data_IF_594377704122
#
_entry.id   IF_594377704122
#
_cell.length_a   1.000
_cell.length_b   1.000
_cell.length_c   1.000
_cell.angle_alpha   90.00
_cell.angle_beta   90.00
_cell.angle_gamma   90.00
#
_symmetry.space_group_name_H-M   'P 1'
#
loop_
_entity.id
_entity.type
_entity.pdbx_description
1 polymer ?
#
# COMPACT_ATOMS: atom_id res chain seq x y z
N UNK A 1 5.32 10.96 10.25
CA UNK A 1 5.06 9.70 10.89
C UNK A 1 7.00 9.40 11.59
N UNK A 2 6.92 9.43 12.79
CA UNK A 2 7.92 8.94 13.63
C UNK A 2 8.10 7.50 12.57
N UNK A 3 9.69 7.30 12.71
CA UNK A 3 9.97 5.72 12.64
C UNK A 3 9.22 4.21 13.14
N UNK A 4 9.19 4.91 14.91
CA UNK A 4 9.01 4.06 15.80
C UNK A 4 7.56 3.87 16.05
N UNK A 5 6.32 4.87 15.08
CA UNK A 5 5.01 4.54 15.10
C UNK A 5 4.28 3.43 14.21
N UNK A 6 5.89 3.41 12.73
CA UNK A 6 5.40 2.53 11.85
C UNK A 6 5.31 0.61 12.55
N UNK A 7 4.38 0.04 12.39
CA UNK A 7 4.13 -1.35 12.68
C UNK A 7 3.85 -2.12 11.45
N UNK A 8 4.17 -3.56 11.41
CA UNK A 8 3.57 -4.46 10.01
C UNK A 8 1.98 -4.25 10.09
N UNK A 9 1.74 -3.81 9.43
CA UNK A 9 -0.43 -3.90 9.11
C UNK A 9 -0.97 -2.57 9.14
N UNK A 10 0.25 -1.31 9.80
CA UNK A 10 -0.59 -0.19 10.20
C UNK A 10 -1.03 0.34 8.77
N UNK A 11 -1.60 1.34 8.76
CA UNK A 11 -1.95 2.19 7.56
C UNK A 11 -1.38 3.38 7.85
N UNK A 12 -0.75 3.95 6.55
CA UNK A 12 -0.65 5.49 6.40
C UNK A 12 -0.68 5.99 5.37
N UNK A 13 -0.77 7.55 5.35
CA UNK A 13 -0.88 8.11 3.96
C UNK A 13 0.18 8.95 4.03
N UNK A 14 0.48 9.18 2.28
CA UNK A 14 1.54 10.26 1.75
C UNK A 14 0.13 11.46 0.69
N UNK A 15 1.63 12.09 -0.19
CA UNK A 15 0.73 12.46 -0.74
C UNK A 15 0.54 11.95 -2.31
N UNK A 16 1.05 10.80 -2.30
CA UNK A 16 1.24 9.63 -3.43
C UNK A 16 0.07 8.68 -2.97
N UNK A 17 -0.95 8.35 -2.17
CA UNK A 17 -1.70 7.72 -1.66
C UNK A 17 -1.53 7.36 -0.10
N UNK A 18 -2.60 6.29 -0.26
CA UNK A 18 -2.66 5.17 1.33
C UNK A 18 -1.92 3.45 1.06
N UNK A 19 -1.48 3.68 2.24
CA UNK A 19 0.31 2.63 2.00
C UNK A 19 -0.61 1.88 3.59
N UNK A 20 -0.03 0.24 2.99
CA UNK A 20 0.03 -0.61 4.95
C UNK A 20 1.96 -0.90 4.40
N UNK A 21 2.32 -0.94 5.65
CA UNK A 21 3.59 -1.26 6.36
C UNK A 21 3.58 -2.91 6.28
N UNK A 22 3.78 -3.26 5.65
CA UNK A 22 4.50 -4.95 5.49
C UNK A 22 6.13 -5.34 6.03
N UNK A 23 6.94 -4.13 6.04
CA UNK A 23 8.02 -4.67 6.94
C UNK A 23 8.78 -3.07 7.47
N UNK A 24 9.38 -3.63 8.68
CA UNK A 24 9.83 -2.25 9.16
C UNK A 24 11.60 -2.46 9.74
N UNK A 25 11.96 -1.55 8.93
CA UNK A 25 13.61 -1.89 9.38
C UNK A 25 14.18 -1.05 9.99
N UNK A 26 15.74 -0.75 10.24
CA UNK A 26 15.99 0.13 11.14
C UNK A 26 16.30 1.93 10.86
N UNK A 27 15.82 1.97 9.74
CA UNK A 27 16.21 2.86 8.66
C UNK A 27 15.23 3.15 7.76
N UNK A 28 14.55 1.94 7.47
CA UNK A 28 13.31 2.01 6.08
C UNK A 28 12.41 1.38 7.02
N UNK A 29 10.83 1.36 6.33
CA UNK A 29 9.69 1.01 6.19
C UNK A 29 9.36 0.53 4.67
N UNK A 30 9.18 -0.55 4.40
CA UNK A 30 8.22 -1.01 3.07
C UNK A 30 7.28 -1.17 3.55
N UNK A 31 6.08 -1.03 2.59
CA UNK A 31 4.70 -0.91 2.22
C UNK A 31 4.24 -1.40 0.93
N UNK A 32 2.98 -1.43 0.86
CA UNK A 32 2.09 -1.67 0.04
C UNK A 32 1.32 -0.73 -0.39
N UNK A 33 1.11 -0.12 -1.51
CA UNK A 33 -0.37 0.93 -1.26
C UNK A 33 -1.50 0.41 -2.11
N UNK A 34 -2.67 0.87 -0.76
CA UNK A 34 -3.95 -0.39 -0.86
C UNK A 34 -5.30 0.80 -0.96
N UNK A 35 -5.14 2.12 -1.81
CA UNK A 35 -6.01 2.91 -2.13
C UNK A 35 -6.12 2.42 -3.44
N UNK A 36 -5.01 2.20 -4.48
CA UNK A 36 -5.20 1.92 -5.77
C UNK A 36 -4.62 0.75 -6.36
N UNK A 37 -5.40 -0.10 -6.84
CA UNK A 37 -4.36 -1.33 -7.66
C UNK A 37 -4.87 -1.20 -8.88
N UNK A 38 -4.24 -1.04 -9.55
CA UNK A 38 -3.79 -1.10 -11.43
C UNK A 38 -3.83 -2.39 -11.84
N UNK A 39 -4.14 -2.87 -12.76
CA UNK A 39 -4.50 -4.40 -13.20
C UNK A 39 -4.18 -4.53 -14.23
N UNK A 40 -4.56 -5.38 -15.39
CA UNK A 40 -4.89 -5.77 -16.64
C UNK A 40 -5.86 -7.00 -16.54
N UNK A 41 -6.60 -7.38 -17.29
CA UNK A 41 -7.28 -8.43 -17.27
C UNK A 41 -7.43 -8.39 -18.90
N UNK A 42 -7.39 -9.84 -19.06
CA UNK A 42 -7.58 -10.20 -21.05
C UNK A 42 -9.21 -10.36 -20.27
N UNK A 43 -9.97 -9.37 -21.62
CA UNK A 43 -11.47 -9.64 -21.59
C UNK A 43 -11.49 -9.85 -23.43
N UNK A 44 -12.27 -11.21 -24.06
CA UNK A 44 -12.17 -11.25 -25.18
C UNK A 44 -11.21 -11.35 -25.80
N UNK A 45 -9.98 -11.52 -25.16
CA UNK A 45 -8.88 -11.11 -25.91
C UNK A 45 -8.49 -9.88 -25.90
N UNK A 46 -8.78 -9.02 -25.36
CA UNK A 46 -8.33 -7.39 -24.71
C UNK A 46 -7.71 -7.34 -23.53
N UNK A 47 -6.49 -6.76 -23.27
CA UNK A 47 -5.96 -6.74 -22.31
C UNK A 47 -6.82 -4.92 -21.84
N UNK A 48 -7.47 -5.29 -20.92
CA UNK A 48 -8.04 -4.28 -20.20
C UNK A 48 -7.86 -3.88 -18.77
N UNK A 49 -7.47 -2.53 -18.53
CA UNK A 49 -7.08 -1.37 -17.33
C UNK A 49 -8.20 -1.61 -16.24
N UNK A 50 -7.97 -1.94 -15.24
CA UNK A 50 -9.40 -1.81 -14.10
C UNK A 50 -8.22 -1.89 -12.84
N UNK A 51 -8.81 -0.74 -12.87
CA UNK A 51 -8.56 -0.09 -11.30
C UNK A 51 -9.66 -0.53 -10.18
N UNK A 52 -8.64 -1.35 -8.36
CA UNK A 52 -9.65 -2.09 -7.94
C UNK A 52 -9.94 -0.94 -6.18
N UNK A 53 -10.70 -0.64 -5.85
CA UNK A 53 -10.77 0.04 -4.76
C UNK A 53 -10.29 -0.74 -3.82
N UNK A 54 -9.58 -0.51 -2.59
CA UNK A 54 -9.16 -0.90 -1.54
C UNK A 54 -10.04 -2.55 -0.93
N UNK A 55 -11.53 -2.44 -0.85
CA UNK A 55 -12.22 -3.06 -0.59
C UNK A 55 -11.89 -4.45 -1.52
N UNK A 56 -12.48 -3.91 -2.93
CA UNK A 56 -12.24 -5.15 -3.93
C UNK A 56 -11.21 -5.74 -4.16
N UNK A 57 -9.72 -5.30 -3.98
CA UNK A 57 -8.24 -5.41 -3.62
C UNK A 57 -8.24 -6.27 -2.50
N UNK A 58 -8.70 -6.08 -1.50
CA UNK A 58 -8.96 -6.91 -0.13
C UNK A 58 -9.81 -8.58 -0.42
N UNK A 59 -10.60 -8.18 -0.66
CA UNK A 59 -11.91 -9.49 -1.49
C UNK A 59 -10.88 -10.52 -2.25
N UNK A 60 -10.14 -9.64 -3.59
CA UNK A 60 -9.34 -10.56 -4.29
C UNK A 60 -8.04 -11.22 -3.88
N UNK A 61 -7.80 -10.94 -2.41
CA UNK A 61 -6.57 -11.00 -2.19
C UNK A 61 -5.53 -10.35 -2.71
N UNK A 62 -5.24 -9.28 -3.31
CA UNK A 62 -4.34 -8.52 -3.67
C UNK A 62 -3.31 -8.10 -2.56
N UNK A 63 -3.71 -7.90 -1.34
CA UNK A 63 -2.73 -7.82 0.02
C UNK A 63 -2.34 -8.85 0.78
N UNK A 64 -2.80 -9.96 0.21
CA UNK A 64 -2.01 -11.22 0.66
C UNK A 64 -0.90 -11.63 0.20
N UNK A 65 0.29 -11.78 1.23
CA UNK A 65 1.50 -12.13 0.81
C UNK A 65 2.12 -12.37 2.53
N UNK A 66 3.50 -12.85 1.88
CA UNK A 66 4.27 -12.63 1.09
C UNK A 66 4.40 -14.07 -0.18
N UNK A 67 4.62 -13.80 -1.48
CA UNK A 67 4.86 -12.20 -2.34
C UNK A 67 3.39 -11.43 -2.56
N UNK A 68 3.38 -10.46 -2.24
CA UNK A 68 1.83 -9.32 -2.27
C UNK A 68 1.83 -9.50 -3.94
N UNK A 69 0.20 -9.56 -4.47
CA UNK A 69 0.19 -8.84 -5.89
C UNK A 69 0.49 -7.45 -6.62
N UNK A 70 0.65 -6.59 -4.90
CA UNK A 70 1.28 -5.43 -6.11
C UNK A 70 2.89 -5.38 -5.45
N UNK A 71 3.04 -4.10 -5.66
CA UNK A 71 4.94 -4.02 -5.67
C UNK A 71 5.03 -3.31 -4.48
N UNK A 72 6.23 -4.05 -3.55
CA UNK A 72 6.52 -3.28 -2.18
C UNK A 72 7.30 -1.83 -2.57
N UNK A 73 6.79 -1.08 -1.78
CA UNK A 73 7.47 0.50 -2.01
C UNK A 73 8.55 0.84 -0.34
N UNK A 74 9.89 0.73 -1.28
CA UNK A 74 10.93 1.31 0.52
C UNK A 74 10.83 2.82 0.48
N UNK A 75 10.24 2.92 1.54
CA UNK A 75 10.01 4.40 2.07
C UNK A 75 11.33 4.81 3.50
N UNK A 76 12.51 5.37 3.14
CA UNK A 76 13.52 5.54 3.60
C UNK A 76 13.12 6.71 4.60
N UNK A 77 14.67 7.28 5.63
CA UNK A 77 13.93 8.16 6.96
C UNK A 77 13.68 9.33 6.06
N UNK A 78 13.81 10.23 4.71
CA UNK A 78 13.47 11.46 4.31
C UNK A 78 11.93 11.32 3.75
N UNK A 79 10.92 10.30 3.34
CA UNK A 79 10.09 9.36 2.93
C UNK A 79 9.29 9.35 4.14
N UNK A 80 9.52 8.77 5.54
CA UNK A 80 9.21 9.02 6.59
C UNK A 80 8.91 10.33 6.95
N UNK A 81 9.09 11.43 6.40
CA UNK A 81 9.24 12.92 7.09
C UNK A 81 7.37 13.19 6.39
N UNK A 82 6.94 12.70 5.40
CA UNK A 82 5.82 12.65 4.79
C UNK A 82 4.50 11.99 4.88
N UNK A 83 5.27 11.12 5.80
CA UNK A 83 4.07 10.03 6.11
C UNK A 83 2.93 11.11 7.40
N UNK A 84 1.84 10.76 7.06
CA UNK A 84 0.84 11.02 7.81
C UNK A 84 -0.28 9.80 8.71
N UNK A 85 -0.46 9.77 10.12
CA UNK A 85 -1.45 8.71 10.28
C UNK A 85 -2.70 8.81 9.71
N UNK A 86 -3.06 7.53 9.27
CA UNK A 86 -4.58 7.74 8.34
C UNK A 86 -5.64 8.67 9.57
N UNK A 87 -6.10 9.31 9.62
CA UNK A 87 -6.76 10.75 10.31
C UNK A 87 -8.15 9.29 11.04
N UNK A 88 -8.12 9.63 11.87
CA UNK A 88 -9.27 8.94 13.20
C UNK A 88 -10.72 9.59 12.88
N UNK A 89 -11.55 8.86 11.77
CA UNK A 89 -12.51 9.58 11.09
C UNK A 89 -13.38 10.58 12.31
N UNK A 90 -13.82 11.63 12.06
CA UNK A 90 -14.99 12.12 12.96
C UNK A 90 -16.48 11.28 12.39
#
# INVERSE_FOLDING_TARGET
MKHSDFQIGCEFTTPAGRWRCTDTGTRTVVAIRIDLVETTTLVDGHHVRRYLTQEEAELEGWFNGPPYAVAEVVFDEDDMEECDPVGSGD
#
